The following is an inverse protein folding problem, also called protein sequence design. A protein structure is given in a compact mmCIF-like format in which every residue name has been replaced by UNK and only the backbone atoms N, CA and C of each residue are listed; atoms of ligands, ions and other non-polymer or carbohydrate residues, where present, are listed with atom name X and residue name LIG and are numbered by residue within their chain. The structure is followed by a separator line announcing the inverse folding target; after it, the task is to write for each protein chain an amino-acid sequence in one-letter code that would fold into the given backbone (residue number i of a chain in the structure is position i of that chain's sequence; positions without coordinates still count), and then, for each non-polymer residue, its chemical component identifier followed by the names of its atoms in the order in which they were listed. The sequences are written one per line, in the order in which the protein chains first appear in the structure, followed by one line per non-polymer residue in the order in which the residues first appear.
data_IF_545217019334
#
_entry.id   IF_545217019334
#
_cell.length_a   1.000
_cell.length_b   1.000
_cell.length_c   1.000
_cell.angle_alpha   90.00
_cell.angle_beta   90.00
_cell.angle_gamma   90.00
#
_symmetry.space_group_name_H-M   'P 1'
#
loop_
_entity.id
_entity.type
_entity.pdbx_description
1 polymer ?
#
# COMPACT_ATOMS: atom_id res chain seq x y z
N UNK A 1 0.39 72.42 -64.60
CA UNK A 1 -0.12 71.68 -63.72
C UNK A 1 -0.26 70.23 -64.11
N UNK A 2 0.92 69.24 -63.42
CA UNK A 2 1.38 68.17 -64.04
C UNK A 2 0.99 67.27 -62.55
N UNK A 3 -0.02 66.30 -62.27
CA UNK A 3 -0.37 65.40 -61.65
C UNK A 3 0.82 63.78 -61.98
N UNK A 4 1.52 63.92 -61.24
CA UNK A 4 2.31 62.19 -60.97
C UNK A 4 1.82 61.46 -60.49
N UNK A 5 1.85 60.48 -61.03
CA UNK A 5 0.96 58.70 -60.44
C UNK A 5 1.96 57.92 -59.35
N UNK A 6 1.49 57.93 -57.60
CA UNK A 6 1.94 57.47 -57.08
C UNK A 6 2.42 56.19 -57.03
N UNK A 7 3.12 55.05 -56.98
CA UNK A 7 3.55 53.65 -57.62
C UNK A 7 2.66 52.80 -55.97
N UNK A 8 1.65 52.54 -56.42
CA UNK A 8 1.45 50.68 -55.90
C UNK A 8 2.14 50.08 -55.36
N UNK A 9 2.53 49.97 -53.79
CA UNK A 9 3.29 48.69 -53.14
C UNK A 9 2.49 47.61 -52.95
N UNK A 10 2.61 46.28 -53.97
CA UNK A 10 2.42 45.13 -53.31
C UNK A 10 2.99 44.42 -52.49
N UNK A 11 2.12 44.33 -51.28
CA UNK A 11 2.37 43.38 -50.36
C UNK A 11 2.03 42.40 -50.25
N UNK A 12 3.48 41.49 -50.40
CA UNK A 12 3.03 39.72 -50.78
C UNK A 12 2.69 39.67 -49.30
N UNK A 13 1.76 38.75 -48.83
CA UNK A 13 1.24 38.00 -47.91
C UNK A 13 1.50 36.96 -47.56
N UNK A 14 2.38 36.86 -46.44
CA UNK A 14 2.99 36.35 -46.24
C UNK A 14 2.26 35.54 -44.95
N UNK A 15 1.98 34.05 -45.67
CA UNK A 15 0.82 33.29 -45.08
C UNK A 15 1.87 32.42 -43.84
N UNK A 16 1.47 32.80 -42.48
CA UNK A 16 2.00 31.99 -41.76
C UNK A 16 1.28 30.75 -41.59
N UNK A 17 1.75 29.25 -42.02
CA UNK A 17 1.24 28.33 -41.68
C UNK A 17 1.76 27.78 -40.22
N UNK A 18 0.23 27.90 -39.29
CA UNK A 18 0.98 27.80 -37.78
C UNK A 18 0.78 26.07 -37.97
N UNK A 19 1.86 25.17 -37.68
CA UNK A 19 2.11 23.79 -37.72
C UNK A 19 1.75 23.55 -36.32
N UNK A 20 -0.12 23.34 -36.03
CA UNK A 20 -0.10 22.90 -34.85
C UNK A 20 0.17 21.51 -34.65
N UNK A 21 1.41 21.06 -34.01
CA UNK A 21 1.58 19.86 -33.80
C UNK A 21 0.96 19.50 -33.08
N UNK A 22 -0.23 18.49 -33.22
CA UNK A 22 -0.80 17.86 -31.65
C UNK A 22 0.32 16.93 -30.81
N UNK A 23 0.85 17.32 -30.35
CA UNK A 23 1.32 15.69 -28.82
C UNK A 23 0.58 15.63 -28.50
N UNK A 24 -0.11 14.51 -29.50
CA UNK A 24 -0.65 13.26 -28.45
C UNK A 24 0.21 12.66 -27.41
N UNK A 25 0.08 12.91 -26.39
CA UNK A 25 0.50 12.42 -25.17
C UNK A 25 -0.06 11.12 -24.88
N UNK A 26 1.13 10.23 -24.93
CA UNK A 26 0.31 8.66 -24.97
C UNK A 26 -0.94 8.69 -23.63
N UNK A 27 -1.45 7.73 -24.13
CA UNK A 27 -2.06 7.65 -22.21
C UNK A 27 -1.56 6.92 -21.57
N UNK A 28 -1.48 7.52 -19.93
CA UNK A 28 -0.50 7.41 -19.22
C UNK A 28 -0.91 6.27 -18.74
N UNK A 29 0.06 4.96 -18.39
CA UNK A 29 -0.06 3.33 -18.29
C UNK A 29 -1.23 3.51 -17.22
N UNK A 30 -2.53 2.52 -17.13
CA UNK A 30 -3.16 2.34 -15.94
C UNK A 30 -2.68 2.53 -14.66
N UNK A 31 -3.04 3.13 -13.75
CA UNK A 31 -2.85 3.24 -12.15
C UNK A 31 -2.77 1.54 -12.02
N UNK A 32 -1.84 1.29 -11.47
CA UNK A 32 -1.68 -0.38 -11.06
C UNK A 32 -2.99 -0.63 -10.25
N UNK A 33 -3.65 -1.71 -10.76
CA UNK A 33 -4.96 -2.07 -9.99
C UNK A 33 -4.39 -2.92 -8.66
N UNK A 34 -4.50 -2.70 -7.01
CA UNK A 34 -3.91 -3.91 -6.17
C UNK A 34 -4.47 -5.03 -6.49
N UNK A 35 -4.55 -6.07 -6.43
CA UNK A 35 -4.47 -7.48 -6.33
C UNK A 35 -4.60 -7.91 -4.67
N UNK A 36 -5.68 -7.74 -4.24
CA UNK A 36 -5.99 -7.54 -2.39
C UNK A 36 -5.37 -9.16 -1.92
N UNK A 37 -5.93 -10.15 -2.80
CA UNK A 37 -5.45 -11.81 -2.68
C UNK A 37 -3.83 -11.68 -2.59
N UNK A 38 -3.22 -11.62 -3.78
CA UNK A 38 -1.78 -11.52 -3.94
C UNK A 38 -1.35 -10.40 -2.86
N UNK A 39 -1.74 -9.35 -2.61
CA UNK A 39 -0.86 -8.18 -1.66
C UNK A 39 -0.80 -9.26 0.25
N UNK A 40 -1.96 -9.63 0.13
CA UNK A 40 -2.39 -10.53 1.73
C UNK A 40 -1.64 -12.02 1.80
N UNK A 41 -0.95 -12.53 0.62
CA UNK A 41 -0.45 -13.59 0.78
C UNK A 41 1.12 -12.54 0.17
N UNK A 42 1.88 -11.78 -0.28
CA UNK A 42 3.21 -11.67 0.06
C UNK A 42 3.30 -11.31 1.53
N UNK A 43 2.41 -10.43 2.08
CA UNK A 43 2.59 -9.76 3.38
C UNK A 43 2.93 -11.24 4.30
N UNK A 44 2.10 -11.94 4.58
CA UNK A 44 1.99 -13.16 5.10
C UNK A 44 3.40 -14.49 4.95
N UNK A 45 3.83 -14.21 3.93
CA UNK A 45 5.45 -15.18 3.21
C UNK A 45 6.18 -13.63 3.81
N UNK A 46 6.01 -12.63 3.90
CA UNK A 46 7.26 -11.58 4.88
C UNK A 46 7.47 -11.86 6.45
N UNK A 47 6.22 -12.26 6.79
CA UNK A 47 6.72 -12.47 7.93
C UNK A 47 7.17 -14.47 8.53
N UNK A 48 6.88 -15.17 7.39
CA UNK A 48 7.27 -16.44 7.51
C UNK A 48 8.48 -16.91 6.73
N UNK A 49 9.30 -16.06 6.64
CA UNK A 49 10.90 -16.03 6.18
C UNK A 49 12.11 -16.43 7.05
N UNK A 50 11.58 -16.15 8.37
CA UNK A 50 12.75 -16.38 9.11
C UNK A 50 12.67 -17.91 10.39
N UNK A 51 12.56 -18.68 9.65
CA UNK A 51 12.26 -20.42 10.60
C UNK A 51 13.56 -20.27 11.71
N UNK A 52 14.21 -18.96 12.22
CA UNK A 52 15.03 -19.59 13.64
C UNK A 52 14.58 -18.98 14.68
N UNK A 53 13.30 -17.81 14.15
CA UNK A 53 12.85 -16.87 15.38
C UNK A 53 11.61 -17.48 16.17
N UNK A 54 11.80 -17.32 17.36
CA UNK A 54 10.66 -17.70 18.70
C UNK A 54 9.46 -16.92 18.44
N UNK A 55 8.38 -17.76 17.97
CA UNK A 55 7.33 -16.82 17.88
C UNK A 55 6.65 -16.83 19.12
N UNK A 56 6.52 -16.03 19.81
CA UNK A 56 5.86 -16.10 20.97
C UNK A 56 4.61 -15.57 20.85
N UNK A 57 3.26 -16.33 21.17
CA UNK A 57 2.10 -16.09 21.35
C UNK A 57 2.01 -15.51 22.24
N UNK A 58 1.07 -14.46 22.32
CA UNK A 58 0.54 -14.44 23.99
C UNK A 58 -0.70 -15.03 24.16
N UNK A 59 -1.00 -15.35 25.81
CA UNK A 59 -2.55 -15.65 25.75
C UNK A 59 -3.61 -15.17 25.65
N UNK A 60 -4.04 -15.05 25.02
CA UNK A 60 -5.57 -14.64 24.52
C UNK A 60 -6.99 -14.89 25.18
N UNK A 61 -7.62 -13.83 25.49
CA UNK A 61 -9.07 -14.44 25.45
C UNK A 61 -10.18 -15.26 24.89
N UNK A 62 -10.57 -16.58 25.07
CA UNK A 62 -11.43 -17.15 24.17
C UNK A 62 -12.19 -16.83 23.20
N UNK A 63 -12.54 -15.95 23.32
CA UNK A 63 -13.41 -15.30 22.72
C UNK A 63 -12.98 -14.67 21.51
N UNK A 64 -12.06 -13.91 21.65
CA UNK A 64 -10.69 -13.38 20.64
C UNK A 64 -10.16 -14.05 19.86
N UNK A 65 -10.12 -15.70 20.41
CA UNK A 65 -9.36 -16.42 18.94
C UNK A 65 -10.69 -16.69 18.53
N UNK A 66 -11.71 -17.33 18.96
CA UNK A 66 -13.13 -17.35 18.30
C UNK A 66 -13.69 -16.19 17.07
N UNK A 67 -13.54 -15.18 17.62
CA UNK A 67 -13.49 -14.22 16.60
C UNK A 67 -12.88 -14.76 15.40
N UNK A 68 -11.66 -14.09 15.59
CA UNK A 68 -10.26 -14.62 14.58
C UNK A 68 -10.91 -15.89 13.82
N UNK A 69 -10.58 -16.81 14.51
CA UNK A 69 -11.36 -18.03 13.73
C UNK A 69 -12.31 -17.90 12.74
N UNK A 70 -13.45 -17.26 13.39
CA UNK A 70 -14.51 -16.73 12.55
C UNK A 70 -14.14 -16.25 11.10
N UNK A 71 -12.86 -14.44 11.36
CA UNK A 71 -12.49 -14.18 10.55
C UNK A 71 -11.82 -15.01 9.39
N UNK A 72 -10.94 -16.04 9.90
CA UNK A 72 -10.04 -16.43 8.99
C UNK A 72 -11.25 -17.61 8.00
N UNK A 73 -12.18 -18.30 8.98
CA UNK A 73 -12.90 -18.76 7.84
C UNK A 73 -13.90 -18.15 6.92
N UNK A 74 -14.47 -16.95 7.18
CA UNK A 74 -14.94 -15.67 6.15
C UNK A 74 -14.38 -15.37 5.19
N UNK A 75 -13.10 -15.11 5.64
CA UNK A 75 -12.04 -15.07 4.26
C UNK A 75 -11.74 -15.43 3.25
N UNK A 76 -11.52 -16.82 3.66
CA UNK A 76 -11.17 -18.44 2.81
C UNK A 76 -12.42 -18.42 2.37
N UNK A 77 -13.46 -17.92 2.44
CA UNK A 77 -14.95 -18.09 1.86
C UNK A 77 -15.16 -16.76 0.78
N UNK A 78 -14.50 -15.69 0.85
CA UNK A 78 -14.36 -14.47 0.04
C UNK A 78 -15.42 -13.16 0.87
N UNK A 79 -15.62 -13.98 1.94
CA UNK A 79 -16.67 -12.74 2.74
C UNK A 79 -16.40 -11.76 3.46
N UNK A 80 -15.32 -10.69 2.95
CA UNK A 80 -14.58 -10.15 3.42
C UNK A 80 -15.13 -8.76 3.72
N UNK A 81 -15.88 -8.40 3.96
CA UNK A 81 -16.47 -7.60 5.20
C UNK A 81 -17.33 -8.24 5.99
N UNK A 82 -17.84 -9.11 6.44
CA UNK A 82 -18.05 -10.62 7.53
C UNK A 82 -16.36 -10.55 8.02
N UNK A 83 -15.39 -11.18 7.55
CA UNK A 83 -14.21 -11.02 8.00
C UNK A 83 -13.75 -9.65 8.81
N UNK A 84 -13.80 -8.75 8.31
CA UNK A 84 -13.79 -7.67 8.93
C UNK A 84 -14.78 -6.94 9.78
N UNK A 85 -15.93 -7.16 10.19
CA UNK A 85 -16.63 -7.17 11.56
C UNK A 85 -16.51 -8.42 12.67
N UNK A 86 -15.94 -9.44 12.30
CA UNK A 86 -15.44 -10.42 13.12
C UNK A 86 -14.49 -9.79 14.03
N UNK A 87 -13.25 -9.24 12.97
CA UNK A 87 -12.08 -8.41 13.45
C UNK A 87 -11.99 -7.17 14.22
N UNK A 88 -12.98 -6.66 13.76
CA UNK A 88 -13.29 -5.40 14.82
C UNK A 88 -14.23 -5.32 15.97
N UNK A 89 -15.21 -6.80 15.95
CA UNK A 89 -15.54 -6.78 17.22
C UNK A 89 -14.56 -7.93 18.59
N UNK A 90 -13.35 -8.45 17.56
CA UNK A 90 -11.80 -8.65 18.35
C UNK A 90 -11.78 -7.29 19.03
N UNK A 91 -11.44 -6.64 18.06
CA UNK A 91 -10.65 -5.30 18.53
C UNK A 91 -11.26 -4.37 19.96
N UNK A 92 -12.62 -4.85 19.52
CA UNK A 92 -13.04 -3.93 20.64
C UNK A 92 -13.01 -4.74 22.32
N UNK A 93 -12.47 -5.88 21.84
CA UNK A 93 -12.10 -6.61 23.29
C UNK A 93 -10.42 -6.38 23.37
N UNK A 94 -10.26 -6.65 22.30
CA UNK A 94 -8.83 -6.12 22.88
C UNK A 94 -8.26 -5.25 21.35
N UNK A 95 -7.61 -3.92 22.36
CA UNK A 95 -7.57 -2.77 20.76
C UNK A 95 -6.65 -3.07 20.72
N UNK A 96 -5.68 -3.19 21.51
CA UNK A 96 -3.75 -2.87 21.64
C UNK A 96 -3.33 -3.97 20.94
N UNK A 97 -4.25 -5.38 20.53
CA UNK A 97 -3.03 -6.60 20.31
C UNK A 97 -2.71 -6.49 18.46
N UNK A 98 -1.62 -6.21 18.50
CA UNK A 98 -1.01 -5.94 17.55
C UNK A 98 -1.23 -6.99 15.78
N UNK A 99 -1.42 -8.21 16.22
CA UNK A 99 -1.54 -9.31 15.99
C UNK A 99 -3.12 -9.19 14.95
N UNK A 100 -4.18 -8.75 15.89
CA UNK A 100 -5.48 -8.43 15.25
C UNK A 100 -5.28 -6.96 14.75
N UNK A 101 -4.59 -6.01 14.91
CA UNK A 101 -4.29 -4.91 14.05
C UNK A 101 -3.80 -5.37 12.82
N UNK A 102 -3.04 -6.62 12.43
CA UNK A 102 -2.33 -6.54 11.14
C UNK A 102 -3.43 -7.96 10.41
N UNK A 103 -4.13 -8.15 11.39
CA UNK A 103 -5.03 -9.24 10.79
C UNK A 103 -6.26 -8.18 10.14
N UNK A 104 -6.78 -7.13 10.33
CA UNK A 104 -7.66 -5.93 10.18
C UNK A 104 -6.95 -5.30 9.31
N UNK A 105 -5.68 -4.96 9.14
CA UNK A 105 -5.33 -4.08 8.11
C UNK A 105 -4.96 -5.33 6.70
N UNK A 106 -4.99 -6.36 6.54
CA UNK A 106 -5.00 -7.70 5.62
C UNK A 106 -6.42 -7.60 5.50
N UNK A 107 -7.38 -7.84 6.41
CA UNK A 107 -8.90 -8.03 5.72
C UNK A 107 -8.96 -6.37 5.23
N UNK A 108 -8.51 -5.02 4.85
CA UNK A 108 -8.85 -4.09 4.64
C UNK A 108 -8.44 -4.55 3.11
N UNK A 109 -7.37 -4.90 2.88
CA UNK A 109 -6.80 -4.87 1.52
C UNK A 109 -7.45 -5.86 0.45
N UNK A 110 -8.27 -6.82 1.79
CA UNK A 110 -9.18 -7.31 0.30
C UNK A 110 -10.27 -6.53 0.20
N UNK A 111 -10.76 -5.55 0.65
CA UNK A 111 -11.67 -4.77 -0.03
C UNK A 111 -11.14 -3.41 -0.41
N UNK A 112 -10.28 -3.62 -0.83
CA UNK A 112 -9.24 -2.01 -1.07
C UNK A 112 -9.22 -1.10 -0.56
N UNK A 113 -9.88 -1.19 0.64
CA UNK A 113 -9.27 -0.10 1.70
C UNK A 113 -7.82 0.21 2.20
N UNK A 114 -7.30 1.16 1.19
CA UNK A 114 -5.75 1.02 1.45
C UNK A 114 -5.82 1.74 2.68
N UNK A 115 -6.37 3.11 2.99
CA UNK A 115 -6.32 3.91 4.02
C UNK A 115 -6.56 3.31 5.09
N UNK A 116 -7.52 2.11 5.77
CA UNK A 116 -7.66 1.22 6.72
C UNK A 116 -6.60 0.35 6.91
N UNK A 117 -5.63 -0.08 5.35
CA UNK A 117 -4.97 -0.91 5.43
C UNK A 117 -3.83 -0.05 6.39
N UNK A 118 -2.98 0.73 5.82
CA UNK A 118 -2.06 1.19 6.05
C UNK A 118 -2.33 2.27 7.87
N UNK A 119 -3.48 2.87 8.09
CA UNK A 119 -4.07 3.06 9.63
C UNK A 119 -3.63 1.69 10.62
N UNK A 120 -4.27 0.73 10.15
CA UNK A 120 -3.64 -0.28 11.37
C UNK A 120 -2.69 -0.65 11.29
N UNK A 121 -1.98 -1.19 9.99
CA UNK A 121 -0.70 -1.59 9.96
C UNK A 121 0.30 -0.50 11.30
N UNK A 122 -0.07 0.75 11.02
CA UNK A 122 0.62 1.89 11.47
C UNK A 122 0.72 1.43 13.08
N UNK A 123 -0.55 1.35 13.47
CA UNK A 123 -1.25 1.14 14.97
C UNK A 123 -0.29 -0.38 15.29
N UNK A 124 -0.71 -1.46 14.43
CA UNK A 124 0.69 -2.13 14.82
C UNK A 124 1.47 -2.60 15.09
N UNK A 125 2.24 -1.34 13.95
CA UNK A 125 4.12 -1.42 14.40
C UNK A 125 3.84 -0.42 16.11
N UNK A 126 3.39 0.83 16.06
CA UNK A 126 3.06 1.07 17.34
C UNK A 126 2.87 0.39 18.57
N UNK A 127 2.53 -0.41 18.82
CA UNK A 127 1.50 -1.19 19.73
C UNK A 127 2.62 -2.42 19.57
N UNK A 128 3.25 -3.39 18.92
CA UNK A 128 4.38 -4.41 18.54
C UNK A 128 5.34 -4.04 18.88
N UNK A 129 6.03 -5.56 18.56
CA UNK A 129 7.16 -5.13 18.68
C UNK A 129 7.91 -4.49 17.29
N UNK A 130 9.33 -4.00 17.61
CA UNK A 130 9.64 -3.84 16.43
C UNK A 130 11.05 -4.70 15.93
N UNK A 131 11.00 -5.83 16.13
CA UNK A 131 11.38 -7.21 15.74
C UNK A 131 10.67 -8.12 15.42
N UNK A 132 11.11 -9.17 14.09
CA UNK A 132 10.41 -10.90 14.27
C UNK A 132 9.25 -10.12 12.65
N UNK A 133 8.71 -11.93 13.09
CA UNK A 133 7.54 -11.36 12.07
C UNK A 133 6.45 -10.88 11.61
N UNK A 134 5.56 -10.17 12.96
CA UNK A 134 4.72 -9.58 13.02
C UNK A 134 5.20 -8.36 12.58
N UNK A 135 6.61 -7.80 13.25
CA UNK A 135 7.07 -6.31 12.19
C UNK A 135 7.02 -6.29 11.12
N UNK A 136 7.78 -7.09 10.30
CA UNK A 136 7.88 -7.31 8.93
C UNK A 136 7.01 -7.26 8.36
N UNK A 137 5.76 -7.94 8.71
CA UNK A 137 4.23 -7.88 8.27
C UNK A 137 3.48 -6.58 8.17
N UNK A 138 3.72 -6.10 9.11
CA UNK A 138 3.29 -4.97 9.09
C UNK A 138 3.92 -3.84 8.58
N UNK A 139 5.31 -3.54 8.09
CA UNK A 139 6.02 -2.85 6.99
C UNK A 139 5.72 -3.43 5.81
N UNK A 140 5.26 -4.65 5.59
CA UNK A 140 4.77 -5.31 4.16
C UNK A 140 3.66 -4.39 3.41
N UNK A 141 2.62 -4.45 4.64
CA UNK A 141 1.49 -3.79 4.64
C UNK A 141 1.79 -2.56 4.19
N UNK A 142 2.31 -1.66 5.01
CA UNK A 142 2.83 -0.48 4.39
C UNK A 142 3.18 -0.30 2.88
N UNK A 143 3.99 -1.27 2.83
CA UNK A 143 4.92 -1.33 1.31
C UNK A 143 3.79 -1.72 0.08
N UNK A 144 2.78 -2.46 0.17
CA UNK A 144 1.55 -2.87 -0.86
C UNK A 144 0.78 -2.12 -0.59
N UNK A 145 0.33 -1.28 0.39
CA UNK A 145 -0.40 0.01 0.47
C UNK A 145 0.01 1.23 -0.75
N UNK A 146 1.50 1.56 -0.46
CA UNK A 146 2.34 2.57 -1.06
C UNK A 146 2.19 2.47 -2.56
N UNK A 147 2.67 1.15 -3.15
CA UNK A 147 2.85 0.91 -4.12
C UNK A 147 1.30 0.35 -4.88
N UNK A 148 0.39 0.59 -4.51
CA UNK A 148 -0.80 0.61 -4.93
C UNK A 148 -1.64 2.25 -4.94
N UNK A 149 -0.99 2.95 -4.88
CA UNK A 149 -1.35 4.28 -4.77
C UNK A 149 -1.16 4.42 -6.00
N UNK A 150 -1.72 5.50 -6.74
CA UNK A 150 -1.76 5.81 -8.15
C UNK A 150 -0.62 6.70 -8.52
N UNK A 151 -0.62 7.75 -7.45
CA UNK A 151 0.81 8.44 -7.10
C UNK A 151 1.64 8.28 -6.38
N UNK A 152 3.01 7.94 -6.88
CA UNK A 152 4.16 7.61 -5.76
C UNK A 152 4.27 8.87 -4.83
N UNK A 153 4.31 8.59 -3.47
CA UNK A 153 4.84 9.44 -2.51
C UNK A 153 6.69 9.65 -2.31
N UNK A 154 7.09 10.77 -2.81
CA UNK A 154 8.36 11.11 -2.97
C UNK A 154 8.59 11.58 -1.27
N UNK A 155 7.66 11.93 -0.51
CA UNK A 155 8.61 12.12 0.82
C UNK A 155 9.49 11.33 1.68
N UNK A 156 10.64 11.90 2.14
CA UNK A 156 11.48 11.03 2.93
C UNK A 156 10.44 10.10 3.97
N UNK A 157 11.05 9.00 4.04
CA UNK A 157 10.19 7.84 4.74
C UNK A 157 9.03 7.50 4.40
N UNK A 158 8.52 7.72 3.01
CA UNK A 158 7.46 7.11 2.45
C UNK A 158 6.91 6.54 1.50
N UNK A 159 8.23 6.68 0.76
CA UNK A 159 8.16 5.24 -0.21
C UNK A 159 8.09 4.59 -0.07
N UNK A 160 7.70 3.16 -0.94
CA UNK A 160 7.91 2.07 -1.02
C UNK A 160 9.52 1.56 -0.48
N UNK A 161 10.43 1.84 -1.44
CA UNK A 161 11.83 1.70 -0.43
C UNK A 161 12.02 1.87 0.85
N UNK A 162 11.56 2.48 1.77
CA UNK A 162 11.59 3.41 2.70
C UNK A 162 10.61 1.91 3.80
N UNK A 163 9.62 1.92 3.18
CA UNK A 163 8.92 0.91 3.95
C UNK A 163 9.28 -0.86 4.11
N UNK A 164 9.69 -1.10 2.75
CA UNK A 164 10.79 -1.90 2.65
C UNK A 164 11.69 -2.06 3.05
N UNK A 165 12.71 -0.82 3.63
CA UNK A 165 13.89 -1.02 4.48
C UNK A 165 13.62 -1.69 5.76
N UNK A 166 12.56 -0.91 6.30
CA UNK A 166 12.29 -1.02 7.90
C UNK A 166 11.62 -2.44 8.24
N UNK A 167 10.78 -3.26 7.07
CA UNK A 167 10.56 -4.71 6.55
C UNK A 167 11.95 -5.05 7.28
N UNK A 168 12.47 -4.74 6.23
CA UNK A 168 14.05 -5.79 6.52
C UNK A 168 14.97 -5.70 7.81
N UNK A 169 14.60 -4.58 8.22
CA UNK A 169 15.54 -3.94 9.49
C UNK A 169 14.53 -4.61 10.77
N UNK A 170 13.59 -5.15 10.19
CA UNK A 170 12.76 -5.96 11.64
C UNK A 170 13.60 -7.12 11.91
N UNK A 171 14.38 -8.01 11.03
CA UNK A 171 14.88 -9.17 11.35
C UNK A 171 16.14 -8.84 12.21
N UNK A 172 16.56 -9.84 12.66
CA UNK A 172 16.98 -10.02 13.92
C UNK A 172 18.51 -11.06 13.21
N UNK A 173 19.40 -10.91 13.02
CA UNK A 173 20.52 -11.37 12.99
C UNK A 173 21.05 -12.84 14.15
N UNK A 174 20.39 -14.32 13.38
CA UNK A 174 21.64 -14.93 14.18
C UNK A 174 22.59 -14.72 14.79
N UNK A 175 22.80 -15.05 16.30
CA UNK A 175 24.18 -14.60 16.57
C UNK A 175 25.22 -15.98 16.17
N UNK A 176 26.46 -15.35 15.81
CA UNK A 176 27.76 -15.82 15.31
C UNK A 176 27.80 -17.27 16.16
N UNK A 177 28.09 -18.58 15.73
CA UNK A 177 28.11 -19.65 16.27
C UNK A 177 30.04 -19.73 16.46
N UNK A 178 30.02 -19.86 17.37
CA UNK A 178 31.87 -19.80 17.74
C UNK A 178 31.76 -21.45 17.72
#
# INVERSE_FOLDING_TARGET
MTFSPIPRIAIPALALAVLAACSSTPPAPPAPTLDGVAAVAAIRASGGAASTELDVQPIRDPQVDDLRLDAERLETAGQYEQAIAALDQALQLNPDDPALLQERAEAALLVKDLAGAERFARLGIERGSKVGPLCRRHWETIAQVRQARPVPVEAPGESVADARRERDACTIAAPARY
#
